data_IF_514949299639
#
_entry.id   IF_514949299639
#
_cell.length_a   1.000
_cell.length_b   1.000
_cell.length_c   1.000
_cell.angle_alpha   90.00
_cell.angle_beta   90.00
_cell.angle_gamma   90.00
#
_symmetry.space_group_name_H-M   'P 1'
#
loop_
_entity.id
_entity.type
_entity.pdbx_description
1 polymer ?
#
# COMPACT_ATOMS: atom_id res chain seq x y z
N UNK A 1 -1.37 -5.39 11.82
CA UNK A 1 -2.73 -4.85 10.56
C UNK A 1 -2.25 -6.65 9.54
N UNK A 2 -1.37 -6.13 8.99
CA UNK A 2 -1.04 -7.23 7.75
C UNK A 2 -0.69 -8.69 8.32
N UNK A 3 0.19 -8.79 9.71
CA UNK A 3 0.04 -9.83 9.78
C UNK A 3 -1.38 -10.40 10.38
N UNK A 4 -2.37 -9.82 11.09
CA UNK A 4 -3.62 -10.40 10.95
C UNK A 4 -4.27 -10.58 9.30
N UNK A 5 -4.52 -10.04 8.61
CA UNK A 5 -4.56 -10.30 7.14
C UNK A 5 -4.01 -11.85 7.04
N UNK A 6 -2.96 -12.02 6.99
CA UNK A 6 -2.29 -13.21 6.36
C UNK A 6 -3.31 -14.53 7.69
N UNK A 7 -3.60 -14.04 8.65
CA UNK A 7 -3.69 -15.05 9.44
C UNK A 7 -5.31 -15.08 9.42
N UNK A 8 -5.98 -14.39 8.63
CA UNK A 8 -7.50 -14.30 8.40
C UNK A 8 -8.27 -12.94 8.63
N UNK A 9 -7.57 -12.56 10.03
CA UNK A 9 -8.29 -11.30 10.73
C UNK A 9 -9.01 -10.64 9.59
N UNK A 10 -10.01 -10.01 9.80
CA UNK A 10 -10.61 -8.74 8.65
C UNK A 10 -9.93 -7.49 9.38
N UNK A 11 -10.45 -6.33 8.77
CA UNK A 11 -10.46 -5.14 9.56
C UNK A 11 -11.55 -4.83 10.52
N UNK A 12 -11.36 -4.27 11.47
CA UNK A 12 -11.75 -3.49 12.52
C UNK A 12 -12.31 -2.25 12.15
N UNK A 13 -13.63 -2.47 12.74
CA UNK A 13 -14.21 -0.89 13.12
C UNK A 13 -14.69 -0.06 14.93
N UNK A 14 -13.20 -0.72 15.46
CA UNK A 14 -12.52 0.12 16.60
C UNK A 14 -11.47 0.94 16.37
N UNK A 15 -11.49 2.20 16.40
CA UNK A 15 -10.12 2.63 16.40
C UNK A 15 -8.83 2.60 17.08
N UNK A 16 -8.99 1.83 18.31
CA UNK A 16 -8.41 1.21 19.31
C UNK A 16 -7.49 -0.62 18.40
N UNK A 17 -8.34 -1.15 17.76
CA UNK A 17 -7.99 -2.21 17.30
C UNK A 17 -7.18 -2.48 16.68
N UNK A 18 -5.92 -3.11 16.34
CA UNK A 18 -4.36 -3.49 15.67
C UNK A 18 -5.14 -3.48 14.26
N UNK A 19 -6.24 -4.53 14.12
CA UNK A 19 -7.15 -3.92 12.47
C UNK A 19 -7.74 -3.00 12.30
N UNK A 20 -7.49 -1.82 12.59
CA UNK A 20 -8.19 -1.17 12.38
C UNK A 20 -7.74 -0.19 11.33
N UNK A 21 -8.24 0.26 10.15
CA UNK A 21 -8.25 0.26 8.55
C UNK A 21 -7.93 2.28 8.95
N UNK A 22 -6.93 2.80 9.69
CA UNK A 22 -6.48 4.02 9.35
C UNK A 22 -5.31 4.37 8.25
N UNK A 23 -6.02 4.51 7.11
CA UNK A 23 -4.93 5.20 6.14
C UNK A 23 -4.29 6.60 6.91
N UNK A 24 -2.78 6.88 6.86
CA UNK A 24 -2.32 8.06 7.41
C UNK A 24 -2.13 9.24 5.97
N UNK A 25 -2.06 8.57 4.78
CA UNK A 25 -2.10 9.18 3.60
C UNK A 25 -3.08 9.97 3.29
N UNK A 26 -3.23 11.37 3.45
CA UNK A 26 -4.34 12.12 2.67
C UNK A 26 -4.53 11.91 1.52
N UNK A 27 -3.28 12.42 0.77
CA UNK A 27 -3.04 12.79 -0.12
C UNK A 27 -1.75 12.18 -0.60
N UNK A 28 -1.84 11.82 -1.86
CA UNK A 28 -0.61 11.54 -2.75
C UNK A 28 0.56 12.42 -2.64
N UNK A 29 1.72 12.44 -2.26
CA UNK A 29 3.13 12.99 -2.41
C UNK A 29 3.79 12.93 -4.20
N UNK A 30 4.44 13.82 -4.15
CA UNK A 30 5.00 14.21 -5.47
C UNK A 30 6.44 13.00 -5.80
N UNK A 31 6.48 12.05 -4.27
CA UNK A 31 7.33 11.34 -4.48
C UNK A 31 6.46 9.96 -5.22
N UNK A 32 5.24 9.74 -4.97
CA UNK A 32 4.24 8.20 -5.02
C UNK A 32 3.81 8.78 -6.90
N UNK A 33 3.68 10.19 -7.01
CA UNK A 33 3.57 10.57 -8.54
C UNK A 33 5.23 10.04 -9.38
N UNK A 34 5.94 10.84 -8.45
CA UNK A 34 7.27 10.21 -9.44
C UNK A 34 7.56 8.94 -9.53
N UNK A 35 7.26 7.94 -8.45
CA UNK A 35 7.35 6.38 -7.83
C UNK A 35 6.57 6.04 -9.51
N UNK A 36 5.04 6.14 -9.43
CA UNK A 36 4.10 5.76 -10.36
C UNK A 36 4.41 5.88 -12.03
N UNK A 37 5.22 7.63 -12.17
CA UNK A 37 5.76 7.39 -13.46
C UNK A 37 6.61 6.74 -13.93
N UNK A 38 7.60 6.10 -13.38
CA UNK A 38 8.74 5.66 -13.94
C UNK A 38 8.30 4.31 -13.58
N UNK A 39 7.69 3.53 -12.87
CA UNK A 39 6.49 2.13 -13.38
C UNK A 39 6.41 2.43 -14.97
N UNK A 40 5.20 3.13 -14.94
CA UNK A 40 4.36 3.10 -16.38
C UNK A 40 5.65 3.44 -17.47
N UNK A 41 6.30 4.13 -17.01
CA UNK A 41 7.62 4.33 -18.20
C UNK A 41 8.07 2.82 -18.69
N UNK A 42 8.12 1.71 -17.79
CA UNK A 42 8.73 0.55 -18.30
C UNK A 42 7.62 -0.61 -19.50
N UNK A 43 8.42 -0.82 -20.31
CA UNK A 43 7.87 -1.62 -21.35
C UNK A 43 6.68 -3.19 -20.58
N UNK A 44 5.83 -3.27 -21.28
CA UNK A 44 4.74 -4.32 -20.57
C UNK A 44 5.79 -5.91 -19.84
N UNK A 45 5.82 -5.81 -18.98
CA UNK A 45 6.57 -7.57 -18.82
C UNK A 45 8.32 -7.05 -17.93
N UNK A 46 8.53 -5.92 -18.09
CA UNK A 46 9.72 -5.28 -17.69
C UNK A 46 9.96 -5.83 -16.28
N UNK A 47 10.94 -6.45 -16.00
CA UNK A 47 11.30 -6.81 -14.52
C UNK A 47 12.42 -5.76 -13.90
N UNK A 48 12.41 -5.58 -12.60
CA UNK A 48 13.16 -4.95 -12.50
C UNK A 48 14.19 -5.95 -11.64
N UNK A 49 14.81 -5.80 -11.39
CA UNK A 49 15.92 -7.12 -10.95
C UNK A 49 17.06 -6.26 -9.86
N UNK A 50 17.11 -6.79 -8.43
CA UNK A 50 17.64 -6.42 -7.25
C UNK A 50 19.02 -6.80 -7.58
#
# INVERSE_FOLDING_TARGET
HEMGHALGLPHSDDPRDVMFPTNTATRLTSRDFRTLAALYSFPNGAEIRK
#
